data_IF_827401269409
#
_entry.id   IF_827401269409
#
_cell.length_a   1.000
_cell.length_b   1.000
_cell.length_c   1.000
_cell.angle_alpha   90.00
_cell.angle_beta   90.00
_cell.angle_gamma   90.00
#
_symmetry.space_group_name_H-M   'P 1'
#
loop_
_entity.id
_entity.type
_entity.pdbx_description
1 polymer ?
#
# COMPACT_ATOMS: atom_id res chain seq x y z
N UNK A 1 -14.01 -8.44 -33.94
CA UNK A 1 -12.88 -8.18 -32.54
C UNK A 1 -12.00 -9.54 -31.89
N UNK A 2 -10.78 -9.41 -31.96
CA UNK A 2 -10.26 -10.50 -31.66
C UNK A 2 -10.43 -10.65 -30.11
N UNK A 3 -11.18 -11.74 -29.74
CA UNK A 3 -11.03 -12.03 -28.13
C UNK A 3 -9.46 -12.66 -27.57
N UNK A 4 -9.31 -11.70 -26.76
CA UNK A 4 -7.72 -11.72 -25.76
C UNK A 4 -8.03 -13.63 -25.21
N UNK A 5 -6.81 -14.36 -25.88
CA UNK A 5 -6.51 -15.29 -25.45
C UNK A 5 -6.83 -15.17 -23.94
N UNK A 6 -7.48 -16.18 -23.27
CA UNK A 6 -7.40 -16.12 -21.75
C UNK A 6 -5.80 -16.68 -21.42
N UNK A 7 -5.43 -16.17 -20.62
CA UNK A 7 -4.06 -16.92 -20.41
C UNK A 7 -4.73 -17.71 -19.28
N UNK A 8 -3.85 -18.59 -19.19
CA UNK A 8 -4.04 -19.99 -18.22
C UNK A 8 -3.86 -19.86 -16.92
N UNK A 9 -4.52 -19.83 -16.00
CA UNK A 9 -4.34 -19.44 -14.50
C UNK A 9 -2.86 -20.18 -13.98
N UNK A 10 -1.98 -21.20 -14.52
CA UNK A 10 -1.04 -21.80 -14.30
C UNK A 10 0.12 -20.84 -14.74
N UNK A 11 -0.02 -20.23 -16.19
CA UNK A 11 0.36 -19.21 -16.29
C UNK A 11 1.19 -18.15 -15.70
N UNK A 12 -0.04 -17.89 -14.88
CA UNK A 12 -0.09 -16.31 -13.90
C UNK A 12 0.26 -16.46 -12.49
N UNK A 13 -0.04 -18.31 -12.51
CA UNK A 13 1.09 -18.53 -10.97
C UNK A 13 2.19 -18.50 -10.95
N UNK A 14 2.93 -19.29 -12.42
CA UNK A 14 4.13 -18.97 -12.93
C UNK A 14 4.68 -17.62 -13.14
N UNK A 15 4.22 -16.97 -12.89
CA UNK A 15 4.90 -15.55 -13.27
C UNK A 15 4.69 -14.96 -12.03
N UNK A 16 3.69 -14.93 -11.33
CA UNK A 16 3.48 -14.56 -10.12
C UNK A 16 4.63 -15.24 -9.15
N UNK A 17 4.61 -16.71 -9.15
CA UNK A 17 6.27 -16.90 -8.39
C UNK A 17 7.51 -16.50 -9.02
N UNK A 18 7.92 -16.49 -10.17
CA UNK A 18 9.01 -16.25 -10.86
C UNK A 18 9.27 -14.39 -10.44
N UNK A 19 8.15 -13.73 -10.30
CA UNK A 19 8.35 -12.27 -9.26
C UNK A 19 8.66 -12.21 -8.35
N UNK A 20 7.50 -12.87 -7.17
CA UNK A 20 8.20 -13.14 -5.64
C UNK A 20 9.35 -13.66 -5.57
N UNK A 21 9.80 -14.28 -6.03
CA UNK A 21 11.23 -15.15 -6.03
C UNK A 21 12.12 -14.29 -6.47
N UNK A 22 12.11 -13.39 -7.29
CA UNK A 22 13.33 -12.09 -7.76
C UNK A 22 13.27 -10.87 -6.76
N UNK A 23 11.79 -10.85 -6.04
CA UNK A 23 11.51 -9.82 -4.82
C UNK A 23 11.70 -9.86 -3.73
N UNK A 24 12.73 -11.92 -3.64
CA UNK A 24 13.37 -12.25 -2.44
C UNK A 24 12.32 -12.43 -1.18
N UNK A 25 10.95 -12.84 -1.67
CA UNK A 25 9.92 -12.30 -0.69
C UNK A 25 9.64 -13.82 -0.46
N UNK A 26 9.07 -14.63 0.99
CA UNK A 26 8.75 -15.88 1.17
C UNK A 26 7.08 -15.74 1.11
N UNK A 27 6.67 -15.47 0.43
CA UNK A 27 5.29 -15.79 -0.44
C UNK A 27 4.94 -17.38 -0.61
N UNK A 28 3.98 -17.69 0.39
CA UNK A 28 3.50 -19.19 0.18
C UNK A 28 2.54 -19.23 -0.61
N UNK A 29 2.57 -20.83 -1.11
CA UNK A 29 1.37 -20.74 -2.31
C UNK A 29 -0.14 -20.56 -2.38
N UNK A 30 -0.33 -20.91 -1.04
CA UNK A 30 -1.80 -20.64 -0.82
C UNK A 30 -2.26 -18.69 -1.01
N UNK A 31 -1.07 -17.92 -0.27
CA UNK A 31 -1.08 -15.92 -0.54
C UNK A 31 -0.81 -16.27 -1.89
N UNK A 32 -0.21 -16.55 -2.73
CA UNK A 32 -0.19 -16.22 -4.36
C UNK A 32 -1.34 -16.94 -4.71
N UNK A 33 -2.09 -17.83 -4.45
CA UNK A 33 -3.56 -18.21 -4.76
C UNK A 33 -4.67 -17.19 -4.58
N UNK A 34 -4.37 -16.75 -3.66
CA UNK A 34 -5.43 -15.39 -2.82
C UNK A 34 -5.11 -14.16 -3.54
N UNK A 35 -3.49 -13.76 -4.40
CA UNK A 35 -3.34 -12.80 -5.02
C UNK A 35 -3.82 -12.72 -6.52
N UNK A 36 -3.72 -14.24 -6.95
CA UNK A 36 -4.47 -14.41 -8.29
C UNK A 36 -6.02 -14.01 -7.90
N UNK A 37 -6.55 -15.04 -6.61
CA UNK A 37 -8.38 -14.86 -6.53
C UNK A 37 -8.42 -13.33 -6.57
N UNK A 38 -7.67 -12.41 -5.99
CA UNK A 38 -8.17 -10.66 -5.82
C UNK A 38 -7.55 -10.74 -7.05
N UNK A 39 -6.93 -10.59 -7.93
CA UNK A 39 -7.11 -9.80 -9.25
C UNK A 39 -7.72 -10.71 -10.27
N UNK A 40 -8.36 -11.58 -9.97
CA UNK A 40 -9.75 -12.14 -10.69
C UNK A 40 -10.89 -11.37 -9.93
N UNK A 41 -10.57 -10.80 -9.38
CA UNK A 41 -12.09 -10.12 -8.26
C UNK A 41 -11.75 -8.51 -9.35
N UNK A 42 -10.65 -7.69 -8.88
CA UNK A 42 -10.41 -6.02 -9.98
C UNK A 42 -10.78 -6.38 -11.19
N UNK A 43 -10.61 -7.42 -12.17
CA UNK A 43 -10.86 -8.04 -13.42
C UNK A 43 -12.44 -8.04 -13.34
N UNK A 44 -12.90 -8.80 -12.62
CA UNK A 44 -14.50 -9.05 -12.44
C UNK A 44 -15.08 -7.77 -12.38
N UNK A 45 -15.09 -6.90 -11.47
CA UNK A 45 -14.97 -5.08 -11.06
C UNK A 45 -15.00 -4.42 -11.79
N UNK A 46 -13.65 -4.51 -12.43
CA UNK A 46 -13.16 -3.41 -13.47
C UNK A 46 -13.96 -3.37 -14.70
N UNK A 47 -14.72 -4.70 -15.09
CA UNK A 47 -16.05 -4.46 -16.19
C UNK A 47 -17.20 -3.61 -16.05
N UNK A 48 -17.07 -3.07 -14.85
CA UNK A 48 -18.65 -2.31 -14.07
C UNK A 48 -18.26 -1.15 -13.45
N UNK A 49 -17.03 -0.97 -12.68
CA UNK A 49 -16.79 0.06 -12.09
C UNK A 49 -15.60 0.95 -12.47
N UNK A 50 -14.92 0.55 -13.19
CA UNK A 50 -13.28 1.29 -13.68
C UNK A 50 -12.38 1.25 -12.43
N UNK A 51 -12.44 0.41 -11.80
CA UNK A 51 -11.78 0.09 -10.63
C UNK A 51 -9.85 0.29 -11.14
N UNK A 52 -9.55 0.29 -12.58
CA UNK A 52 -8.29 0.86 -12.71
C UNK A 52 -8.36 0.36 -14.52
N UNK A 53 -7.28 1.29 -15.28
CA UNK A 53 -7.28 1.66 -16.64
C UNK A 53 -6.65 0.35 -17.31
N UNK A 54 -5.89 -0.57 -16.58
CA UNK A 54 -5.43 -1.66 -16.07
C UNK A 54 -6.28 -3.17 -17.65
N UNK A 55 -6.21 -3.36 -18.20
CA UNK A 55 -6.84 -4.17 -18.86
C UNK A 55 -6.55 -5.45 -18.86
N UNK A 56 -5.59 -6.12 -19.36
CA UNK A 56 -4.80 -7.42 -19.62
C UNK A 56 -4.59 -8.27 -18.19
N UNK A 57 -4.27 -9.26 -18.13
CA UNK A 57 -3.98 -9.87 -16.88
C UNK A 57 -2.56 -9.85 -16.59
N UNK A 58 -1.74 -9.54 -17.58
CA UNK A 58 -0.32 -9.44 -17.53
C UNK A 58 0.06 -8.40 -16.89
N UNK A 59 -0.19 -6.98 -17.05
CA UNK A 59 -0.50 -5.97 -16.93
C UNK A 59 -1.09 -5.71 -15.46
N UNK A 60 -2.36 -6.10 -14.30
CA UNK A 60 -2.56 -6.15 -13.76
C UNK A 60 -1.75 -6.80 -12.73
N UNK A 61 -1.05 -8.34 -13.06
CA UNK A 61 -0.09 -8.72 -12.47
C UNK A 61 1.23 -7.84 -11.83
N UNK A 62 1.66 -7.63 -13.50
CA UNK A 62 3.37 -6.33 -12.93
C UNK A 62 3.06 -5.35 -12.02
N UNK A 63 1.66 -4.47 -12.80
CA UNK A 63 1.71 -3.07 -12.61
C UNK A 63 0.84 -2.74 -10.97
N UNK A 64 0.00 -4.02 -10.57
CA UNK A 64 -0.83 -3.77 -9.23
C UNK A 64 0.04 -4.54 -8.27
N UNK A 65 0.25 -6.48 -8.77
CA UNK A 65 0.00 -7.29 -7.75
C UNK A 65 1.25 -7.43 -7.65
N UNK A 66 2.94 -7.26 -8.58
CA UNK A 66 4.78 -7.04 -8.65
C UNK A 66 5.15 -5.73 -7.90
N UNK A 67 4.06 -4.94 -8.23
CA UNK A 67 4.49 -3.09 -7.83
C UNK A 67 3.76 -3.17 -6.23
N UNK A 68 2.93 -3.31 -6.34
CA UNK A 68 2.58 -3.62 -5.14
C UNK A 68 3.71 -5.02 -3.19
N UNK A 69 3.53 -5.59 -4.50
CA UNK A 69 4.50 -6.53 -3.24
C UNK A 69 6.10 -5.80 -3.23
N UNK A 70 6.33 -5.25 -4.09
CA UNK A 70 7.80 -4.55 -3.78
C UNK A 70 7.97 -3.50 -2.62
N UNK A 71 6.77 -3.13 -1.64
CA UNK A 71 6.29 -2.78 -0.63
C UNK A 71 6.83 -3.66 0.24
N UNK A 72 6.84 -4.95 0.34
CA UNK A 72 6.55 -5.88 1.43
C UNK A 72 7.97 -5.62 2.43
N UNK A 73 9.45 -5.87 1.54
CA UNK A 73 10.66 -5.98 2.25
C UNK A 73 10.94 -4.87 2.72
N UNK A 74 10.41 -3.75 2.44
CA UNK A 74 10.52 -2.17 2.96
C UNK A 74 10.17 -2.33 4.27
N UNK A 75 8.40 -2.67 4.28
CA UNK A 75 7.65 -2.57 5.28
C UNK A 75 8.09 -3.58 6.55
N UNK A 76 9.11 -4.99 6.38
CA UNK A 76 9.35 -5.72 7.27
C UNK A 76 10.66 -4.71 7.90
N UNK A 77 11.36 -4.25 6.98
CA UNK A 77 13.24 -4.04 7.72
C UNK A 77 12.42 -2.99 8.55
N UNK A 78 11.61 -1.83 7.77
CA UNK A 78 11.03 -0.64 9.11
C UNK A 78 10.77 -1.33 10.61
N UNK A 79 9.62 -2.40 9.95
CA UNK A 79 9.16 -2.71 11.46
C UNK A 79 10.02 -4.07 12.15
N UNK A 80 11.10 -4.38 11.93
CA UNK A 80 12.41 -5.14 12.64
C UNK A 80 12.99 -3.97 13.07
N UNK A 81 12.77 -2.65 12.84
CA UNK A 81 14.09 -1.97 13.57
C UNK A 81 13.09 -1.07 14.72
N UNK A 82 11.54 -1.12 14.66
CA UNK A 82 11.02 -0.55 15.25
C UNK A 82 11.03 -1.06 16.68
N UNK A 83 10.30 -0.05 17.69
CA UNK A 83 10.19 0.37 18.87
C UNK A 83 8.59 -0.80 19.64
N UNK A 84 8.12 -1.34 18.85
CA UNK A 84 7.09 -1.99 19.33
C UNK A 84 7.45 -3.56 19.15
N UNK A 85 7.25 -4.12 20.33
CA UNK A 85 7.76 -5.39 20.87
C UNK A 85 7.04 -6.75 20.03
N UNK A 86 7.64 -7.75 19.78
CA UNK A 86 7.38 -8.45 18.66
C UNK A 86 5.93 -8.96 18.56
N UNK A 87 4.97 -8.89 19.73
CA UNK A 87 3.89 -9.35 20.37
C UNK A 87 2.70 -7.59 19.97
N UNK A 88 2.92 -7.20 19.28
CA UNK A 88 1.89 -5.22 19.12
C UNK A 88 1.78 -6.11 17.60
N UNK A 89 0.01 -5.81 17.45
CA UNK A 89 -0.34 -5.76 16.70
C UNK A 89 -0.40 -4.50 15.64
N UNK A 90 0.04 -4.78 14.35
CA UNK A 90 0.35 -3.22 13.59
C UNK A 90 -0.81 -2.65 12.91
N UNK A 91 -1.07 -1.35 13.17
CA UNK A 91 -2.29 -0.96 12.41
C UNK A 91 -1.69 0.14 11.61
N UNK A 92 -2.07 -0.79 10.04
CA UNK A 92 -2.05 0.42 8.66
C UNK A 92 -2.95 0.90 7.89
N UNK A 93 -3.34 2.35 7.59
CA UNK A 93 -3.51 2.73 6.77
C UNK A 93 -3.39 2.92 5.34
N UNK A 94 -3.89 2.59 4.28
CA UNK A 94 -4.03 2.85 3.18
C UNK A 94 -4.70 4.04 2.27
N UNK A 95 -4.31 4.73 2.23
CA UNK A 95 -4.95 6.02 1.40
C UNK A 95 -5.11 6.27 0.27
N UNK A 96 -6.33 6.38 -0.08
CA UNK A 96 -6.94 6.46 -1.57
C UNK A 96 -6.74 5.17 -2.13
N UNK A 97 -7.48 3.89 -1.77
CA UNK A 97 -6.67 2.93 -1.86
C UNK A 97 -7.00 2.41 -3.24
N UNK A 98 -7.73 2.77 -3.55
CA UNK A 98 -8.54 2.48 -4.70
C UNK A 98 -9.14 1.06 -4.81
N UNK A 99 -8.65 0.36 -5.69
CA UNK A 99 -8.97 -1.52 -5.75
C UNK A 99 -8.12 -1.64 -4.53
N UNK A 100 -7.81 -1.22 -3.70
CA UNK A 100 -7.16 -2.08 -2.53
C UNK A 100 -5.37 -2.03 -2.40
N UNK A 101 -4.89 -0.93 -3.35
CA UNK A 101 -3.28 -1.56 -4.03
C UNK A 101 -2.51 -0.10 -2.90
N UNK A 102 -1.99 -0.11 -2.42
CA UNK A 102 -0.59 -2.04 -1.45
C UNK A 102 -1.79 -2.61 -0.52
N UNK A 103 -2.27 -1.91 0.22
CA UNK A 103 -3.12 -2.69 1.40
C UNK A 103 -3.91 -3.87 1.27
N UNK A 104 -4.60 -3.85 0.37
CA UNK A 104 -4.74 -6.20 -0.10
C UNK A 104 -3.60 -6.63 -0.26
N UNK A 105 -2.62 -6.63 -0.37
CA UNK A 105 -1.62 -7.13 -0.99
C UNK A 105 -0.59 -7.73 0.51
N UNK A 106 -0.75 -6.51 1.17
CA UNK A 106 -0.08 -6.46 2.12
C UNK A 106 -0.71 -7.10 3.24
N UNK A 107 -2.12 -7.10 3.56
CA UNK A 107 -3.32 -8.17 4.04
C UNK A 107 -3.07 -9.39 3.81
N UNK A 108 -2.85 -9.70 2.43
CA UNK A 108 -2.66 -11.38 2.41
C UNK A 108 -1.05 -11.77 2.74
N UNK A 109 -0.12 -10.89 2.00
CA UNK A 109 1.50 -11.06 2.63
C UNK A 109 1.64 -11.41 4.28
N UNK A 110 0.76 -10.39 5.16
CA UNK A 110 1.19 -10.13 6.46
C UNK A 110 0.32 -10.34 7.26
N UNK A 111 -0.60 -11.64 7.86
CA UNK A 111 -1.58 -11.65 8.62
C UNK A 111 -1.62 -11.45 9.90
N UNK A 112 -0.43 -10.68 10.33
CA UNK A 112 -0.35 -10.13 11.68
C UNK A 112 -0.56 -8.33 11.56
N UNK A 113 -0.56 -7.69 10.20
CA UNK A 113 -0.67 -6.68 10.32
C UNK A 113 -2.58 -6.52 9.88
N UNK A 114 -2.85 -5.39 10.67
CA UNK A 114 -4.10 -4.91 10.68
C UNK A 114 -4.31 -3.71 9.72
N UNK A 115 -4.99 -4.45 8.16
CA UNK A 115 -5.46 -2.98 6.95
C UNK A 115 -6.43 -2.69 6.96
N UNK A 116 -6.46 -1.19 7.67
CA UNK A 116 -7.47 -0.12 6.61
C UNK A 116 -7.35 0.37 5.43
N UNK A 117 -7.97 -0.06 4.24
CA UNK A 117 -7.75 0.30 2.71
C UNK A 117 -9.33 1.51 3.03
N UNK A 118 -8.89 3.02 2.94
CA UNK A 118 -9.87 4.25 2.95
C UNK A 118 -10.18 5.03 2.01
N UNK A 119 -10.75 4.89 0.73
CA UNK A 119 -11.37 5.81 -0.24
C UNK A 119 -12.46 6.50 0.07
N UNK A 120 -12.38 7.74 -0.58
CA UNK A 120 -13.83 8.63 -0.84
C UNK A 120 -14.82 7.84 -1.98
N UNK A 121 -14.79 7.42 -2.50
CA UNK A 121 -15.46 6.61 -3.48
C UNK A 121 -16.13 5.17 -2.65
N UNK A 122 -17.40 5.38 -2.62
CA UNK A 122 -17.92 4.47 -2.08
C UNK A 122 -17.87 3.08 -2.95
N UNK A 123 -17.69 3.06 -3.99
CA UNK A 123 -17.85 1.27 -4.40
C UNK A 123 -16.50 0.75 -4.15
N UNK A 124 -15.00 1.78 -4.29
CA UNK A 124 -14.14 1.04 -4.20
C UNK A 124 -13.98 0.38 -3.12
N UNK A 125 -14.35 1.48 -1.59
CA UNK A 125 -14.31 0.83 -0.09
C UNK A 125 -15.05 -0.39 -0.13
N UNK A 126 -16.75 -0.19 -0.67
CA UNK A 126 -17.32 -1.73 -0.78
C UNK A 126 -16.49 -3.01 -1.90
N UNK A 127 -15.77 -2.57 -2.58
CA UNK A 127 -15.06 -3.77 -3.50
C UNK A 127 -14.05 -4.49 -2.20
N UNK A 128 -13.04 -3.46 -1.72
CA UNK A 128 -12.28 -3.85 -1.27
C UNK A 128 -12.90 -4.94 0.52
N UNK A 129 -14.26 -4.19 0.77
CA UNK A 129 -14.91 -5.18 1.78
C UNK A 129 -15.44 -6.34 0.70
N UNK A 130 -15.67 -6.32 0.10
CA UNK A 130 -15.90 -7.80 -1.09
C UNK A 130 -14.69 -8.82 -1.09
N UNK A 131 -13.34 -8.36 -1.50
CA UNK A 131 -12.19 -8.92 -1.15
C UNK A 131 -11.64 -9.83 0.31
N UNK A 132 -12.54 -8.37 1.39
CA UNK A 132 -12.05 -9.39 2.58
C UNK A 132 -12.95 -10.07 2.94
N UNK A 133 -14.18 -10.23 2.38
CA UNK A 133 -14.75 -11.33 2.34
C UNK A 133 -15.03 -12.88 1.71
N UNK A 134 -14.67 -12.51 -0.24
CA UNK A 134 -14.34 -13.51 -0.39
C UNK A 134 -13.10 -14.57 -0.15
N UNK A 135 -12.25 -13.87 0.35
CA UNK A 135 -10.48 -14.31 0.83
C UNK A 135 -10.64 -14.82 1.88
N UNK A 136 -11.52 -14.38 2.61
CA UNK A 136 -11.14 -14.03 4.55
C UNK A 136 -10.22 -13.77 4.86
N UNK A 137 -9.89 -12.96 4.72
CA UNK A 137 -8.63 -11.83 5.31
C UNK A 137 -9.65 -11.31 6.21
N UNK A 138 -9.78 -11.75 7.81
CA UNK A 138 -9.93 -11.14 8.72
C UNK A 138 -8.86 -9.78 9.42
N UNK A 139 -8.02 -9.69 9.05
CA UNK A 139 -6.94 -8.55 9.13
C UNK A 139 -7.08 -7.66 8.08
N UNK A 140 -8.59 -7.44 6.98
CA UNK A 140 -8.60 -6.30 6.15
C UNK A 140 -9.79 -5.88 6.50
N UNK A 141 -10.22 -4.28 5.94
CA UNK A 141 -11.54 -4.38 6.18
C UNK A 141 -10.94 -2.79 5.18
N UNK A 142 -12.24 -2.69 4.16
CA UNK A 142 -12.64 -1.22 3.34
C UNK A 142 -13.46 -0.27 3.99
N UNK A 143 -13.14 1.13 4.14
CA UNK A 143 -13.83 2.20 5.02
C UNK A 143 -14.26 3.11 3.98
N UNK A 144 -14.85 3.58 3.89
CA UNK A 144 -15.85 4.89 3.23
C UNK A 144 -15.66 6.00 3.75
N UNK A 145 -14.14 6.56 3.29
CA UNK A 145 -14.60 8.32 4.62
C UNK A 145 -13.44 9.18 3.92
N UNK A 146 -13.21 10.27 3.96
CA UNK A 146 -12.44 11.04 3.94
C UNK A 146 -10.94 11.25 4.96
N UNK A 147 -10.13 10.97 4.64
CA UNK A 147 -8.85 10.65 5.16
C UNK A 147 -8.71 11.54 6.50
N UNK A 148 -9.21 12.68 6.16
CA UNK A 148 -8.81 13.55 7.08
C UNK A 148 -10.12 13.74 8.32
N UNK A 149 -10.89 12.71 8.31
CA UNK A 149 -11.94 12.62 9.21
C UNK A 149 -11.50 11.45 10.44
N UNK A 150 -10.20 10.66 9.79
CA UNK A 150 -10.00 9.52 10.60
C UNK A 150 -9.22 9.82 11.92
N UNK A 151 -9.25 9.57 12.64
CA UNK A 151 -8.42 9.47 14.34
C UNK A 151 -7.65 7.95 14.50
N UNK A 152 -6.74 8.51 14.47
CA UNK A 152 -5.50 7.25 14.62
C UNK A 152 -5.82 6.88 16.19
N UNK A 153 -5.08 5.34 16.26
CA UNK A 153 -3.25 5.36 15.92
C UNK A 153 -3.37 4.41 14.74
N UNK A 154 -3.15 4.73 13.58
CA UNK A 154 -2.51 3.83 12.78
C UNK A 154 -0.47 3.63 12.57
N UNK A 155 -0.24 2.76 12.80
CA UNK A 155 1.04 2.95 12.91
C UNK A 155 1.86 3.05 11.19
N UNK A 156 1.47 2.53 10.45
CA UNK A 156 1.71 2.98 9.19
C UNK A 156 0.42 3.46 8.60
N UNK A 157 0.89 4.65 7.57
CA UNK A 157 -0.18 5.44 6.86
C UNK A 157 0.22 5.17 5.90
N UNK A 158 0.03 4.40 4.63
CA UNK A 158 0.71 4.31 3.53
C UNK A 158 0.25 5.27 2.11
N UNK A 159 0.15 5.32 1.33
CA UNK A 159 -0.88 5.16 -0.28
C UNK A 159 0.26 5.05 -1.30
N UNK A 160 -0.67 4.59 -2.80
CA UNK A 160 -0.04 4.87 -3.36
C UNK A 160 -0.66 5.28 -4.79
N UNK A 161 0.08 6.47 -5.72
CA UNK A 161 -0.93 6.78 -6.64
C UNK A 161 -1.86 7.74 -6.32
N UNK A 162 -1.70 8.62 -5.10
CA UNK A 162 -2.91 9.02 -4.44
C UNK A 162 -3.13 10.93 -5.12
N UNK A 163 -1.71 11.49 -4.33
CA UNK A 163 -1.31 12.78 -4.12
C UNK A 163 -0.19 13.29 -3.94
N UNK A 164 -0.09 14.72 -3.90
CA UNK A 164 1.34 14.74 -3.92
C UNK A 164 1.98 14.34 -2.13
N UNK A 165 3.49 14.77 -1.95
CA UNK A 165 3.43 14.05 -0.19
C UNK A 165 3.33 15.49 0.30
N UNK A 166 3.38 16.51 0.03
CA UNK A 166 2.69 17.61 0.98
C UNK A 166 1.48 17.42 1.86
N UNK A 167 0.52 17.26 0.47
CA UNK A 167 -0.98 16.71 0.65
C UNK A 167 -1.22 15.43 1.57
N UNK A 168 -1.04 14.11 0.83
CA UNK A 168 -0.60 13.03 2.05
C UNK A 168 -0.67 13.42 3.44
N UNK A 169 0.58 13.92 3.97
CA UNK A 169 1.13 13.97 5.01
C UNK A 169 -0.27 15.16 5.75
N UNK A 170 -0.85 15.98 5.27
CA UNK A 170 -1.45 17.18 5.62
C UNK A 170 -2.63 16.16 5.59
N UNK A 171 -3.40 15.34 5.01
CA UNK A 171 -4.65 15.28 4.82
C UNK A 171 -4.47 13.64 6.00
N UNK A 172 -3.76 13.19 6.20
CA UNK A 172 -3.96 12.27 6.95
C UNK A 172 -2.84 12.32 8.75
N UNK A 173 -2.54 13.39 8.49
CA UNK A 173 -2.01 13.73 9.90
C UNK A 173 -2.88 13.10 11.29
N UNK A 174 -3.91 13.55 11.29
CA UNK A 174 -4.78 13.01 12.30
C UNK A 174 -4.92 11.34 12.31
N UNK A 175 -4.77 10.73 11.45
CA UNK A 175 -4.53 9.63 11.86
C UNK A 175 -3.65 8.85 12.02
N UNK A 176 -2.35 9.36 12.05
CA UNK A 176 -0.94 8.64 11.64
C UNK A 176 -0.67 8.86 13.76
N UNK A 177 -0.24 7.68 14.49
CA UNK A 177 0.30 7.31 15.58
C UNK A 177 1.12 8.73 15.96
N UNK A 178 1.46 9.12 17.41
CA UNK A 178 2.90 9.31 17.58
C UNK A 178 4.11 8.96 17.05
N UNK A 179 4.38 7.82 17.14
CA UNK A 179 5.12 7.30 16.67
C UNK A 179 5.13 6.62 14.89
N UNK A 180 4.34 7.17 14.48
CA UNK A 180 3.98 6.38 13.10
C UNK A 180 4.74 7.02 12.09
N UNK A 181 4.84 6.80 11.26
CA UNK A 181 5.66 6.52 9.39
C UNK A 181 4.12 6.70 8.38
N UNK A 182 4.45 8.07 7.38
CA UNK A 182 3.64 7.33 6.25
C UNK A 182 4.99 6.77 5.51
N UNK A 183 4.61 5.62 4.73
CA UNK A 183 4.94 5.19 3.23
C UNK A 183 4.39 5.27 2.09
N UNK A 184 4.85 6.32 1.36
CA UNK A 184 4.41 7.02 -0.13
C UNK A 184 5.16 5.77 -1.25
N UNK A 185 4.67 5.26 -1.78
CA UNK A 185 5.17 4.78 -3.24
C UNK A 185 4.60 5.58 -4.28
N UNK A 186 5.81 5.49 -4.61
CA UNK A 186 5.96 6.75 -6.32
C UNK A 186 6.51 6.44 -7.30
N UNK A 187 6.67 7.08 -8.20
CA UNK A 187 7.21 6.90 -9.51
C UNK A 187 8.91 7.22 -9.30
N UNK A 188 8.63 8.34 -10.13
CA UNK A 188 9.92 8.97 -9.65
C UNK A 188 10.29 9.58 -8.63
N UNK A 189 11.93 9.85 -8.19
CA UNK A 189 11.96 10.52 -7.03
C UNK A 189 11.73 11.79 -6.92
N UNK A 190 10.27 12.32 -5.68
CA UNK A 190 9.62 13.42 -5.92
C UNK A 190 10.53 14.15 -5.37
N UNK A 191 11.96 14.94 -5.65
CA UNK A 191 12.45 15.62 -5.12
C UNK A 191 11.35 17.56 -4.78
N UNK A 192 10.95 17.83 -5.82
CA UNK A 192 10.29 19.00 -5.41
C UNK A 192 9.00 18.72 -4.14
N UNK A 193 8.64 18.06 -4.09
CA UNK A 193 7.17 17.12 -3.03
C UNK A 193 8.17 17.16 -1.60
N UNK A 194 9.62 16.65 -1.96
CA UNK A 194 10.02 16.44 -0.70
C UNK A 194 10.13 17.32 -0.07
N UNK A 195 10.83 18.78 -0.97
CA UNK A 195 10.85 20.12 -0.73
C UNK A 195 9.97 20.66 -0.48
N UNK A 196 8.43 20.54 -0.35
CA UNK A 196 7.85 21.33 -0.14
C UNK A 196 6.86 20.55 0.82
N UNK A 197 7.72 19.82 1.70
CA UNK A 197 6.69 18.95 2.82
C UNK A 197 7.12 20.40 4.22
N UNK A 198 5.28 20.33 4.89
CA UNK A 198 5.45 21.16 6.12
C UNK A 198 5.89 20.91 7.01
N UNK A 199 6.27 21.98 7.84
CA UNK A 199 7.28 21.69 8.99
C UNK A 199 7.53 20.44 10.03
N UNK A 200 6.12 20.32 10.26
CA UNK A 200 5.54 18.63 11.11
C UNK A 200 6.13 17.43 10.63
N UNK A 201 6.53 17.40 9.26
CA UNK A 201 6.91 16.06 8.76
C UNK A 201 8.52 16.07 7.82
N UNK A 202 9.21 15.19 7.73
CA UNK A 202 10.33 15.16 7.58
C UNK A 202 10.27 13.93 7.03
N UNK A 203 11.28 13.53 5.82
CA UNK A 203 11.48 12.29 5.02
C UNK A 203 12.80 11.83 6.19
N UNK A 204 13.16 10.88 6.26
CA UNK A 204 13.89 9.84 7.02
C UNK A 204 15.11 9.18 6.11
N UNK A 205 13.92 8.34 5.47
CA UNK A 205 14.68 7.34 4.73
C UNK A 205 13.80 7.37 3.03
N UNK A 206 14.25 7.43 1.61
CA UNK A 206 14.36 6.82 0.64
C UNK A 206 14.69 5.75 -0.18
N UNK A 207 14.30 5.10 -0.52
CA UNK A 207 14.99 3.62 -1.24
C UNK A 207 13.94 3.31 -2.70
N UNK A 208 14.95 2.61 -3.60
CA UNK A 208 14.38 2.73 -4.87
C UNK A 208 14.05 0.96 -4.77
N UNK A 209 12.71 0.92 -5.54
CA UNK A 209 12.05 -0.58 -5.42
C UNK A 209 12.01 -0.78 -6.48
N UNK A 210 12.71 -1.98 -7.00
CA UNK A 210 12.66 -2.92 -7.81
C UNK A 210 11.52 -4.13 -8.31
N UNK A 211 10.65 -3.55 -9.38
CA UNK A 211 9.23 -4.20 -9.74
C UNK A 211 9.92 -4.89 -10.63
N UNK A 212 9.83 -6.55 -10.65
CA UNK A 212 9.94 -7.62 -11.97
C UNK A 212 8.98 -7.67 -13.12
N UNK A 213 9.71 -7.17 -14.17
CA UNK A 213 8.77 -6.59 -15.33
C UNK A 213 8.25 -5.47 -15.92
N UNK A 214 8.62 -4.36 -14.88
CA UNK A 214 7.91 -3.10 -14.58
C UNK A 214 9.63 -1.90 -15.14
N UNK A 215 9.50 -1.78 -16.51
CA UNK A 215 10.31 -0.83 -17.05
C UNK A 215 10.32 0.75 -16.67
N UNK A 216 9.82 0.69 -15.22
CA UNK A 216 9.84 2.07 -14.94
C UNK A 216 10.11 2.33 -13.25
N UNK A 217 10.90 3.76 -12.87
CA UNK A 217 11.28 3.63 -11.72
C UNK A 217 10.57 3.57 -10.92
N UNK A 218 9.98 3.11 -9.43
CA UNK A 218 9.91 3.27 -8.33
C UNK A 218 10.40 3.02 -7.52
N UNK A 219 9.95 4.09 -6.08
CA UNK A 219 11.28 4.68 -5.18
C UNK A 219 9.67 4.42 -3.91
N UNK A 220 10.25 4.03 -2.94
CA UNK A 220 9.65 4.35 -1.50
C UNK A 220 9.70 5.68 -0.49
N UNK A 221 9.27 6.69 -0.39
CA UNK A 221 9.37 7.24 0.51
C UNK A 221 9.13 7.61 1.92
N UNK A 222 10.06 7.39 3.23
CA UNK A 222 9.58 7.33 4.73
C UNK A 222 9.62 8.45 4.92
N UNK A 223 8.35 9.03 5.51
CA UNK A 223 8.30 10.12 6.52
C UNK A 223 8.03 10.39 7.65
N UNK A 224 7.94 10.76 8.64
CA UNK A 224 7.82 10.63 9.79
C UNK A 224 7.58 12.44 10.82
N UNK A 225 6.52 12.32 11.61
CA UNK A 225 6.63 13.72 12.45
C UNK A 225 7.63 13.85 12.62
N UNK A 226 8.17 15.50 12.24
CA UNK A 226 9.59 15.92 12.96
C UNK A 226 9.45 16.48 14.65
N UNK A 227 10.47 15.95 15.14
CA UNK A 227 10.47 16.12 16.41
C UNK A 227 10.42 18.12 16.81
N UNK A 228 9.68 18.74 17.06
CA UNK A 228 9.92 19.67 17.17
C UNK A 228 10.86 20.01 18.31
N UNK A 229 11.85 20.37 18.47
CA UNK A 229 12.44 20.36 20.10
C UNK A 229 11.85 21.95 20.52
N UNK A 230 11.05 21.79 21.61
CA UNK A 230 10.28 23.39 22.38
C UNK A 230 11.32 23.21 22.87
N UNK A 231 11.95 24.32 22.56
CA UNK A 231 12.65 25.45 23.32
C UNK A 231 11.88 25.99 23.93
N UNK A 232 11.12 25.77 24.92
CA UNK A 232 10.84 27.18 26.19
C UNK A 232 12.04 27.09 26.82
N UNK A 233 12.76 28.29 26.23
CA UNK A 233 13.67 29.09 26.88
C UNK A 233 12.98 29.34 28.65
N UNK A 234 13.19 28.92 29.45
CA UNK A 234 12.85 29.61 30.69
C UNK A 234 13.44 30.79 30.74
N UNK A 235 12.65 31.55 30.29
CA UNK A 235 13.00 33.22 30.91
C UNK A 235 12.48 33.47 32.60
N UNK A 236 13.44 33.06 32.95
CA UNK A 236 13.70 34.18 34.88
C UNK A 236 12.86 35.36 34.55
#
# INVERSE_FOLDING_TARGET
>A
MTAAAEVPEVALLQALSVGVKALGLNVTEAQQRQLLSYMALIQKWNKVYNLTALKTPQEILTHHLLDSLSSISPLFRYLAQGAKGVDQEIELLDVGSGGGLPGVVIAICCPSIRVTCVDTVSKKAAFVQQVAASLKLSNLRGLHARVERLKGPFDVVCSRAFASLPDFVNWSVGALSEQGVWMAMKGKLPEAEMAALPSFAEVFHVEQLQVPGLAADRCMVWMKKSVTLSTEASAT
#
